data_IF_535232484921
#
_entry.id   IF_535232484921
#
_cell.length_a   1.000
_cell.length_b   1.000
_cell.length_c   1.000
_cell.angle_alpha   90.00
_cell.angle_beta   90.00
_cell.angle_gamma   90.00
#
_symmetry.space_group_name_H-M   'P 1'
#
loop_
_entity.id
_entity.type
_entity.pdbx_description
1 polymer ?
#
# COMPACT_ATOMS: atom_id res chain seq x y z
N UNK A 1 -15.35 -20.42 -8.64
CA UNK A 1 -14.38 -19.75 -8.17
C UNK A 1 -13.88 -20.46 -7.04
N UNK A 2 -12.69 -21.43 -7.21
CA UNK A 2 -11.93 -22.01 -5.79
C UNK A 2 -11.05 -20.70 -5.32
N UNK A 3 -11.32 -20.53 -4.02
CA UNK A 3 -10.68 -19.74 -3.31
C UNK A 3 -8.96 -19.83 -3.68
N UNK A 4 -8.70 -18.22 -3.84
CA UNK A 4 -7.77 -18.12 -4.47
C UNK A 4 -6.60 -17.75 -2.97
N UNK A 5 -6.03 -18.97 -1.93
CA UNK A 5 -5.05 -19.31 -0.29
C UNK A 5 -3.64 -18.59 -0.82
N UNK A 6 -3.11 -17.41 0.45
CA UNK A 6 -1.68 -17.66 0.52
C UNK A 6 -1.52 -19.08 0.88
N UNK A 7 -1.11 -19.42 0.90
CA UNK A 7 -0.54 -20.95 1.45
C UNK A 7 0.42 -20.97 2.45
N UNK A 8 1.46 -19.80 2.31
CA UNK A 8 2.21 -19.94 3.35
C UNK A 8 2.48 -18.40 3.67
N UNK A 9 2.46 -18.09 5.15
CA UNK A 9 3.28 -16.23 5.71
C UNK A 9 4.14 -16.02 4.84
N UNK A 10 4.20 -14.82 4.55
CA UNK A 10 5.51 -14.42 4.13
C UNK A 10 6.73 -13.64 4.76
N UNK A 11 8.02 -14.45 4.79
CA UNK A 11 8.81 -14.34 5.66
C UNK A 11 9.33 -12.36 6.02
N UNK A 12 9.87 -12.34 6.77
CA UNK A 12 10.18 -10.52 6.92
C UNK A 12 11.35 -9.98 5.87
N UNK A 13 11.64 -9.88 5.38
CA UNK A 13 12.89 -9.07 4.76
C UNK A 13 13.51 -8.22 4.97
N UNK A 14 15.02 -8.09 5.20
CA UNK A 14 15.57 -7.04 6.16
C UNK A 14 15.45 -5.91 5.19
N UNK A 15 15.97 -4.59 5.40
CA UNK A 15 16.46 -3.59 4.91
C UNK A 15 17.96 -3.96 4.19
N UNK A 16 18.33 -3.72 3.07
CA UNK A 16 19.86 -4.20 2.39
C UNK A 16 20.39 -3.10 2.59
N UNK A 17 21.77 -3.08 2.44
CA UNK A 17 22.73 -1.36 2.76
C UNK A 17 22.19 -0.98 1.26
N UNK A 18 22.14 -1.56 -0.02
CA UNK A 18 21.52 -0.53 -1.19
C UNK A 18 20.37 -0.20 -1.24
N UNK A 19 19.47 -0.38 -0.59
CA UNK A 19 18.17 -0.10 -0.19
C UNK A 19 18.33 1.14 0.77
N UNK A 20 19.20 0.77 1.75
CA UNK A 20 19.19 2.02 3.15
C UNK A 20 19.94 2.99 2.51
N UNK A 21 20.90 3.28 1.20
CA UNK A 21 21.43 4.16 0.77
C UNK A 21 20.68 4.75 -0.13
N UNK A 22 19.59 4.16 -1.32
CA UNK A 22 18.39 4.57 -1.62
C UNK A 22 17.76 5.54 -0.75
N UNK A 23 17.09 4.99 0.20
CA UNK A 23 16.12 5.59 1.35
C UNK A 23 16.72 6.73 2.03
N UNK A 24 17.79 6.67 1.87
CA UNK A 24 18.78 7.86 2.23
C UNK A 24 19.02 9.15 1.52
N UNK A 25 18.97 8.96 0.25
CA UNK A 25 18.94 9.94 -0.91
C UNK A 25 17.83 10.71 -1.17
N UNK A 26 16.35 9.82 -1.02
CA UNK A 26 15.35 9.97 -0.95
C UNK A 26 14.85 10.59 0.19
N UNK A 27 15.68 11.06 1.26
CA UNK A 27 15.15 11.31 2.41
C UNK A 27 14.16 10.54 3.33
N UNK A 28 13.90 9.33 2.73
CA UNK A 28 12.94 8.16 3.43
C UNK A 28 13.69 7.55 4.88
N UNK A 29 14.92 7.74 4.93
CA UNK A 29 15.50 7.72 5.97
C UNK A 29 15.91 8.64 6.80
N UNK A 30 15.56 8.44 8.45
CA UNK A 30 15.20 9.88 9.06
C UNK A 30 15.50 9.13 10.47
N UNK A 31 16.02 9.30 11.23
CA UNK A 31 16.77 9.03 12.38
C UNK A 31 15.62 9.16 13.44
N UNK A 32 14.78 8.28 13.89
CA UNK A 32 13.89 9.00 14.32
C UNK A 32 13.81 8.53 16.23
N UNK A 33 13.12 8.76 16.74
CA UNK A 33 13.26 8.77 18.29
C UNK A 33 12.85 7.53 19.05
N UNK A 34 12.10 6.79 18.22
CA UNK A 34 11.36 5.73 18.90
C UNK A 34 11.22 4.47 17.88
N UNK A 35 11.64 3.38 18.16
CA UNK A 35 11.84 2.01 17.73
C UNK A 35 10.17 1.43 17.67
N UNK A 36 9.97 0.17 16.90
CA UNK A 36 9.28 -0.70 17.03
C UNK A 36 9.16 -1.65 18.65
N UNK A 37 10.38 -1.88 18.80
CA UNK A 37 10.40 -3.16 19.77
C UNK A 37 10.69 -1.56 21.14
N UNK A 38 10.75 -0.74 21.35
CA UNK A 38 10.19 0.15 22.35
C UNK A 38 8.94 0.02 23.29
N UNK A 39 8.18 0.31 21.54
CA UNK A 39 6.58 0.14 21.57
C UNK A 39 6.07 -1.31 22.17
N UNK A 40 6.64 -2.17 22.00
CA UNK A 40 6.15 -3.52 22.72
C UNK A 40 6.62 -3.62 24.38
N UNK A 41 7.58 -2.72 24.54
CA UNK A 41 7.65 -2.88 26.53
C UNK A 41 6.38 -2.28 26.90
N UNK A 42 5.43 -2.40 26.38
CA UNK A 42 3.81 -1.78 27.47
C UNK A 42 3.47 -2.59 28.43
N UNK A 43 3.02 -2.19 29.69
CA UNK A 43 2.93 -3.15 31.06
C UNK A 43 1.45 -4.02 30.84
N UNK A 44 0.52 -3.30 30.35
CA UNK A 44 -0.87 -3.84 30.18
C UNK A 44 -1.56 -3.01 28.55
N UNK A 45 -2.44 -3.88 28.75
CA UNK A 45 -3.72 -3.57 27.45
C UNK A 45 -5.60 -3.69 27.36
N UNK A 46 -5.91 -3.16 26.94
CA UNK A 46 -7.83 -3.54 26.88
C UNK A 46 -7.99 -3.54 25.60
N UNK A 47 -8.80 -4.27 25.23
CA UNK A 47 -9.39 -4.66 23.84
C UNK A 47 -10.30 -3.49 23.30
N UNK A 48 -9.69 -2.80 22.30
CA UNK A 48 -10.89 -2.13 21.86
C UNK A 48 -11.50 -2.47 20.58
N UNK A 49 -12.80 -2.01 20.95
CA UNK A 49 -14.47 -2.76 20.53
C UNK A 49 -14.72 -1.46 19.31
N UNK A 50 -15.56 -1.99 18.74
CA UNK A 50 -16.01 -0.78 17.66
C UNK A 50 -17.11 -0.24 18.47
N UNK A 51 -17.87 0.46 17.28
CA UNK A 51 -19.25 0.85 17.97
C UNK A 51 -20.36 0.16 18.05
N UNK A 52 -20.35 -1.02 17.57
CA UNK A 52 -21.18 -2.09 17.65
C UNK A 52 -21.21 -3.25 19.06
N UNK A 53 -19.59 -2.93 19.62
CA UNK A 53 -19.10 -3.72 20.62
C UNK A 53 -18.51 -4.88 20.01
N UNK A 54 -18.07 -4.67 18.59
CA UNK A 54 -17.71 -6.14 17.98
C UNK A 54 -15.69 -6.20 18.14
N UNK A 55 -15.26 -7.04 18.94
CA UNK A 55 -13.45 -7.27 18.58
C UNK A 55 -12.47 -6.60 17.52
N UNK A 56 -12.30 -5.36 17.67
CA UNK A 56 -11.50 -5.33 16.50
C UNK A 56 -10.29 -5.61 16.07
N UNK A 57 -9.77 -6.55 17.42
CA UNK A 57 -8.58 -7.58 17.29
C UNK A 57 -7.57 -6.35 17.23
N UNK A 58 -7.56 -4.91 17.89
CA UNK A 58 -6.87 -4.07 18.09
C UNK A 58 -7.05 -4.01 19.97
N UNK A 59 -5.70 -3.78 20.53
CA UNK A 59 -5.48 -3.65 21.97
C UNK A 59 -4.68 -2.57 22.44
N UNK A 60 -5.33 -1.68 23.19
CA UNK A 60 -4.99 -0.14 23.40
C UNK A 60 -4.16 -0.51 24.59
N UNK A 61 -2.61 -0.03 23.81
CA UNK A 61 -1.29 -0.33 25.14
C UNK A 61 -1.55 1.03 26.36
N UNK A 62 -1.00 0.46 27.33
CA UNK A 62 -0.63 1.51 28.55
C UNK A 62 1.21 0.68 28.64
N UNK A 63 1.74 2.00 28.81
CA UNK A 63 3.23 2.23 29.45
C UNK A 63 3.29 2.90 30.91
N UNK A 64 4.55 2.20 31.68
CA UNK A 64 5.12 2.83 32.89
C UNK A 64 4.62 4.74 32.75
N UNK A 65 3.95 5.54 33.80
CA UNK A 65 4.52 7.11 34.29
C UNK A 65 5.34 7.61 33.33
N UNK A 66 6.71 6.79 33.76
CA UNK A 66 8.34 7.51 33.73
C UNK A 66 8.26 7.12 32.11
N UNK A 67 8.51 6.04 31.56
CA UNK A 67 8.56 5.48 30.07
C UNK A 67 7.52 6.59 29.20
N UNK A 68 6.08 6.90 29.67
CA UNK A 68 4.96 7.04 28.96
C UNK A 68 5.09 9.02 28.37
N UNK A 69 5.74 9.43 29.66
CA UNK A 69 6.39 10.91 28.70
C UNK A 69 7.02 11.19 28.09
N UNK A 70 8.12 10.38 27.71
CA UNK A 70 9.43 10.09 26.82
C UNK A 70 8.55 9.21 25.32
N UNK A 71 7.91 8.40 26.09
CA UNK A 71 7.23 7.48 24.33
C UNK A 71 6.43 8.85 23.51
N UNK A 72 5.99 9.24 24.88
CA UNK A 72 4.67 10.73 24.21
C UNK A 72 5.34 11.93 23.33
N UNK A 73 6.43 12.01 24.14
CA UNK A 73 7.65 12.73 23.50
C UNK A 73 8.10 12.57 21.65
N UNK A 74 8.54 11.11 22.29
CA UNK A 74 8.94 11.06 20.79
C UNK A 74 7.87 10.65 19.50
N UNK A 75 6.90 10.06 20.05
CA UNK A 75 5.86 9.86 18.99
C UNK A 75 5.51 11.07 18.53
N UNK A 76 5.47 12.43 19.51
CA UNK A 76 4.72 13.62 18.70
C UNK A 76 5.80 14.44 18.05
N UNK A 77 6.98 14.26 18.19
CA UNK A 77 8.46 14.12 17.13
C UNK A 77 8.20 13.91 15.53
N UNK A 78 8.26 12.35 15.90
CA UNK A 78 7.85 11.43 14.53
C UNK A 78 6.48 12.26 14.10
N UNK A 79 5.79 12.71 14.72
CA UNK A 79 4.52 13.32 13.91
C UNK A 79 4.86 14.77 13.72
N UNK A 80 5.63 15.16 13.86
CA UNK A 80 6.65 16.45 13.31
C UNK A 80 7.69 16.15 12.37
N UNK A 81 8.05 15.54 12.31
CA UNK A 81 8.47 14.25 11.20
C UNK A 81 8.09 14.03 9.70
N UNK A 82 6.82 13.40 10.41
CA UNK A 82 6.38 12.87 8.82
C UNK A 82 5.36 13.61 8.30
N UNK A 83 4.79 14.57 9.21
CA UNK A 83 3.25 15.74 8.53
C UNK A 83 3.65 16.69 8.84
N UNK A 84 4.43 17.49 9.45
CA UNK A 84 5.30 19.22 9.63
C UNK A 84 6.68 19.48 8.89
N UNK A 85 6.88 20.74 9.36
CA UNK A 85 8.43 20.95 8.86
C UNK A 85 9.51 20.79 9.97
N UNK A 86 8.89 19.75 10.83
CA UNK A 86 10.23 19.14 12.09
C UNK A 86 9.84 20.10 13.25
N UNK A 87 8.86 21.34 13.19
CA UNK A 87 8.85 22.44 14.35
C UNK A 87 8.76 21.64 15.71
N UNK A 88 9.71 21.87 16.75
CA UNK A 88 8.98 21.50 17.78
C UNK A 88 7.84 22.29 18.80
N UNK A 89 7.54 23.87 18.33
CA UNK A 89 7.09 24.41 19.03
C UNK A 89 5.63 24.06 19.02
N UNK A 90 5.11 22.92 17.95
CA UNK A 90 3.94 22.34 17.45
C UNK A 90 3.47 21.40 18.90
N UNK A 91 4.87 20.43 19.75
CA UNK A 91 4.38 19.57 20.55
C UNK A 91 3.72 19.68 21.92
N UNK A 92 3.75 21.21 22.56
CA UNK A 92 2.59 21.52 23.36
C UNK A 92 1.38 21.52 22.84
N UNK A 93 0.65 21.86 21.71
CA UNK A 93 -0.55 21.69 20.85
C UNK A 93 -0.96 19.84 20.53
N UNK A 94 0.13 19.11 20.67
CA UNK A 94 -0.48 17.51 20.25
C UNK A 94 -0.40 16.88 21.57
N UNK A 95 -1.31 15.96 21.29
CA UNK A 95 -1.32 14.83 22.30
C UNK A 95 -1.55 13.69 21.98
N UNK A 96 -0.74 12.66 22.36
CA UNK A 96 -0.93 11.38 21.84
C UNK A 96 -2.30 10.75 22.22
N UNK A 97 -3.24 10.52 21.90
CA UNK A 97 -4.51 9.95 22.16
C UNK A 97 -4.39 8.43 22.70
N UNK A 98 -3.94 7.66 21.50
CA UNK A 98 -4.18 6.30 21.85
C UNK A 98 -2.86 5.36 20.95
N UNK A 99 -2.57 4.84 21.31
CA UNK A 99 -1.86 3.54 21.21
C UNK A 99 -2.11 2.23 21.48
N UNK A 100 -2.38 1.49 19.79
CA UNK A 100 -2.92 0.32 19.63
C UNK A 100 -2.26 -0.32 19.04
N UNK A 101 -2.30 -2.01 19.84
CA UNK A 101 -1.15 -2.49 19.18
C UNK A 101 -2.48 -3.71 18.23
N UNK A 102 -1.81 -3.69 17.25
CA UNK A 102 -2.59 -4.90 16.68
C UNK A 102 -2.14 -6.44 16.84
N UNK A 103 -3.04 -7.08 17.57
CA UNK A 103 -2.60 -8.58 18.09
C UNK A 103 -2.79 -9.47 16.72
N UNK A 104 -3.24 -9.52 15.50
CA UNK A 104 -3.31 -10.07 14.16
C UNK A 104 -2.68 -9.39 13.38
N UNK A 105 -1.99 -10.17 12.27
CA UNK A 105 -1.45 -9.90 11.33
C UNK A 105 -0.05 -10.16 11.04
N UNK A 106 0.96 -10.09 10.07
CA UNK A 106 2.19 -9.99 10.08
C UNK A 106 3.12 -9.58 10.68
N UNK A 107 3.13 -7.96 10.71
CA UNK A 107 3.79 -6.97 11.26
C UNK A 107 3.18 -6.63 12.88
N UNK A 108 2.19 -6.57 12.72
CA UNK A 108 1.79 -6.62 14.22
C UNK A 108 1.51 -5.10 14.66
N UNK A 109 0.96 -4.12 13.30
CA UNK A 109 1.33 -2.40 13.45
C UNK A 109 0.95 -2.33 15.03
N UNK A 110 1.65 -1.42 15.59
CA UNK A 110 0.96 -0.23 16.44
C UNK A 110 0.39 0.51 15.46
N UNK A 111 -0.57 1.42 15.88
CA UNK A 111 -1.89 2.53 15.42
C UNK A 111 -1.41 3.82 16.27
N UNK A 112 -0.86 4.53 16.35
CA UNK A 112 -0.79 6.15 16.78
C UNK A 112 -1.72 6.83 16.55
N UNK A 113 -2.82 7.72 17.42
CA UNK A 113 -3.48 8.98 17.52
C UNK A 113 -2.83 9.79 17.95
N UNK A 114 -2.44 10.78 17.22
CA UNK A 114 -1.73 12.00 17.59
C UNK A 114 -3.45 13.36 17.07
N UNK A 115 -4.21 13.96 18.06
CA UNK A 115 -4.58 14.61 18.36
C UNK A 115 -4.07 16.19 18.52
N UNK A 116 -4.23 17.15 17.84
CA UNK A 116 -4.07 18.92 17.61
C UNK A 116 -5.22 19.36 18.46
N UNK A 117 -4.81 19.82 19.90
CA UNK A 117 -5.74 20.15 20.81
C UNK A 117 -6.27 21.90 20.38
N UNK A 118 -5.65 22.17 19.44
CA UNK A 118 -6.47 23.84 19.31
C UNK A 118 -7.44 23.36 18.25
N UNK A 119 -7.83 22.46 17.48
CA UNK A 119 -8.46 22.22 16.53
C UNK A 119 -9.36 20.98 16.67
N UNK A 120 -9.13 20.18 17.85
CA UNK A 120 -9.99 18.75 18.14
C UNK A 120 -9.24 17.89 16.59
N UNK A 121 -8.45 18.41 15.59
CA UNK A 121 -8.41 17.52 14.10
C UNK A 121 -7.44 16.10 15.10
N UNK A 122 -7.51 14.98 13.90
CA UNK A 122 -6.53 13.73 14.50
C UNK A 122 -6.11 13.35 13.43
N UNK A 123 -4.57 13.17 13.52
CA UNK A 123 -4.28 12.31 12.00
C UNK A 123 -3.67 10.54 13.06
N UNK A 124 -3.76 9.61 12.06
CA UNK A 124 -2.75 8.30 12.80
C UNK A 124 -1.98 7.93 11.83
N UNK A 125 -0.60 7.64 12.47
CA UNK A 125 0.07 6.97 11.83
C UNK A 125 0.79 5.77 12.21
N UNK A 126 1.30 4.49 11.68
CA UNK A 126 1.51 3.24 11.91
C UNK A 126 3.08 3.50 12.29
N UNK A 127 2.91 2.52 13.11
CA UNK A 127 4.90 1.93 13.53
C UNK A 127 4.64 0.12 13.24
N UNK A 128 5.69 0.20 12.37
CA UNK A 128 5.78 -1.38 11.95
C UNK A 128 7.15 -1.70 11.71
N UNK A 129 7.63 -3.33 12.06
CA UNK A 129 9.04 -3.47 11.43
C UNK A 129 9.02 -3.76 10.00
N UNK A 130 10.43 -2.65 9.66
CA UNK A 130 10.52 -2.55 8.37
C UNK A 130 10.46 -3.75 7.62
N UNK A 131 10.36 -4.47 6.88
CA UNK A 131 10.04 -5.17 5.63
C UNK A 131 10.43 -4.11 4.56
N UNK A 132 11.62 -5.18 3.84
CA UNK A 132 12.18 -4.84 2.44
C UNK A 132 10.95 -4.45 1.21
N UNK A 133 10.18 -5.68 0.85
CA UNK A 133 9.61 -6.11 0.18
C UNK A 133 8.01 -4.73 0.30
N UNK A 134 7.66 -4.49 1.56
CA UNK A 134 6.92 -3.52 1.80
C UNK A 134 7.43 -2.22 1.52
N UNK A 135 8.70 -1.91 1.64
CA UNK A 135 8.89 -1.15 1.42
C UNK A 135 9.17 -0.34 0.27
N UNK A 136 9.67 -1.43 -1.06
CA UNK A 136 9.65 -1.42 -2.38
C UNK A 136 7.93 -1.28 -3.02
N UNK A 137 6.93 -1.92 -2.06
CA UNK A 137 5.42 -1.31 -2.61
C UNK A 137 5.20 -0.19 -2.32
N UNK A 138 5.39 0.58 -1.39
CA UNK A 138 5.04 1.64 -0.60
C UNK A 138 6.06 3.16 -2.00
N UNK A 139 7.01 2.72 -2.41
CA UNK A 139 7.97 3.00 -3.12
C UNK A 139 7.54 3.47 -4.60
N UNK A 140 6.77 1.80 -5.03
CA UNK A 140 6.07 1.47 -6.26
C UNK A 140 4.88 2.56 -6.12
N UNK A 141 3.84 2.70 -5.12
CA UNK A 141 2.68 2.96 -4.91
C UNK A 141 3.15 4.48 -5.19
N UNK A 142 3.54 5.50 -4.77
CA UNK A 142 4.60 6.73 -4.52
C UNK A 142 4.73 7.25 -5.63
N UNK A 143 5.50 6.45 -6.93
CA UNK A 143 5.79 6.88 -8.00
C UNK A 143 4.85 6.61 -8.92
N UNK A 144 4.21 5.31 -8.62
CA UNK A 144 3.23 4.69 -9.84
C UNK A 144 1.77 5.07 -10.12
N UNK A 145 1.24 5.61 -8.99
CA UNK A 145 0.12 5.68 -8.58
C UNK A 145 0.03 7.16 -8.72
N UNK A 146 -1.52 7.51 -8.88
CA UNK A 146 -1.84 8.92 -8.47
C UNK A 146 -1.53 9.35 -7.28
N UNK A 147 -1.22 8.85 -5.85
CA UNK A 147 -1.35 9.19 -4.44
C UNK A 147 0.21 9.46 -3.98
N UNK A 148 0.37 10.78 -3.51
CA UNK A 148 1.77 10.45 -2.65
C UNK A 148 1.49 9.77 -1.36
N UNK A 149 2.83 8.96 -0.73
CA UNK A 149 2.49 8.06 0.35
C UNK A 149 3.58 9.25 0.95
N UNK A 150 3.35 9.11 2.93
CA UNK A 150 4.20 9.69 3.35
C UNK A 150 5.23 8.41 4.27
N UNK A 151 6.28 8.05 4.21
CA UNK A 151 6.50 7.33 5.37
C UNK A 151 8.25 7.13 5.57
N UNK A 152 8.78 7.09 6.54
CA UNK A 152 10.06 6.73 7.12
C UNK A 152 10.54 5.83 7.28
N UNK A 153 11.77 5.49 7.17
CA UNK A 153 12.37 4.07 7.81
C UNK A 153 13.56 4.46 8.76
N UNK A 154 13.99 4.03 9.82
CA UNK A 154 15.27 3.99 10.65
C UNK A 154 15.53 2.49 10.89
N UNK A 155 16.73 1.98 10.54
CA UNK A 155 17.02 0.17 10.67
C UNK A 155 15.74 -0.44 10.36
N UNK A 156 15.16 -1.08 11.74
CA UNK A 156 14.17 -2.13 11.86
C UNK A 156 12.87 -1.51 11.91
N UNK A 157 12.81 -0.03 11.94
CA UNK A 157 11.48 0.46 12.00
C UNK A 157 11.21 1.38 11.22
N UNK A 158 9.60 0.88 10.38
CA UNK A 158 8.85 2.04 9.47
C UNK A 158 7.64 2.13 9.69
N UNK A 159 8.09 3.67 9.90
CA UNK A 159 7.10 4.65 9.71
C UNK A 159 6.10 5.09 8.70
N UNK A 160 4.69 4.97 9.00
CA UNK A 160 3.76 5.60 7.64
C UNK A 160 2.45 5.81 8.07
N UNK A 161 2.61 6.96 7.23
CA UNK A 161 0.93 7.74 7.41
C UNK A 161 -0.34 6.89 7.10
N UNK A 162 -1.47 7.28 7.67
CA UNK A 162 -2.82 6.83 7.43
C UNK A 162 -3.32 7.02 6.44
N UNK A 163 -3.48 6.01 5.34
CA UNK A 163 -4.29 6.14 4.15
C UNK A 163 -5.33 5.73 4.29
N UNK A 164 -6.42 7.35 4.49
CA UNK A 164 -7.75 7.44 4.63
C UNK A 164 -8.55 6.72 3.26
N UNK A 165 -9.81 6.41 4.13
CA UNK A 165 -10.56 5.98 3.30
C UNK A 165 -11.77 4.99 3.76
N UNK A 166 -12.62 4.27 3.10
CA UNK A 166 -13.41 3.41 3.61
C UNK A 166 -12.97 2.25 3.14
N UNK A 167 -12.90 1.39 4.61
CA UNK A 167 -12.68 -0.14 3.76
C UNK A 167 -13.60 -0.60 3.00
N UNK A 168 -12.77 -1.53 1.87
CA UNK A 168 -13.51 -2.19 0.96
C UNK A 168 -14.51 -2.77 1.51
N UNK A 169 -14.35 -3.64 2.51
CA UNK A 169 -15.63 -4.59 2.43
C UNK A 169 -16.53 -4.39 3.58
N UNK A 170 -16.34 -3.11 4.16
CA UNK A 170 -17.42 -1.96 4.94
C UNK A 170 -18.34 -1.51 4.16
N UNK A 171 -17.54 -0.96 2.36
CA UNK A 171 -18.00 -0.42 1.97
C UNK A 171 -18.33 -1.00 0.67
N UNK A 172 -17.99 -2.27 0.43
CA UNK A 172 -19.08 -3.11 -0.57
C UNK A 172 -20.14 -3.85 0.18
N UNK A 173 -20.06 -3.73 1.46
CA UNK A 173 -21.32 -4.32 2.14
C UNK A 173 -22.04 -3.37 2.65
N UNK A 174 -22.28 -2.22 3.39
CA UNK A 174 -23.11 -1.26 3.55
C UNK A 174 -22.97 0.05 2.76
N UNK A 175 -22.51 0.36 1.63
CA UNK A 175 -23.00 1.41 0.71
C UNK A 175 -22.85 1.13 -0.52
N UNK A 176 -22.58 0.10 -1.24
CA UNK A 176 -22.34 -0.28 -2.28
C UNK A 176 -24.26 -0.36 -3.05
N UNK A 177 -24.67 -0.99 -1.83
CA UNK A 177 -25.76 -1.33 -2.41
C UNK A 177 -27.12 -0.16 -2.68
N UNK A 178 -26.38 1.31 -2.05
CA UNK A 178 -27.39 2.18 -2.43
C UNK A 178 -26.78 3.31 -3.08
N UNK A 179 -25.53 3.44 -3.35
CA UNK A 179 -25.22 3.97 -4.64
C UNK A 179 -25.99 3.90 -5.86
N UNK A 180 -26.01 5.35 -6.38
CA UNK A 180 -26.95 5.80 -7.85
C UNK A 180 -25.45 4.47 -8.86
N UNK A 181 -26.84 4.59 -9.74
CA UNK A 181 -26.64 4.03 -11.21
C UNK A 181 -24.78 4.32 -11.56
N UNK A 182 -24.98 5.94 -12.08
CA UNK A 182 -23.76 6.73 -11.86
C UNK A 182 -22.35 5.91 -10.84
N UNK A 183 -22.43 6.32 -10.33
CA UNK A 183 -21.59 5.96 -8.90
C UNK A 183 -21.19 4.66 -9.62
N UNK A 184 -22.25 3.67 -9.33
CA UNK A 184 -21.67 2.11 -9.70
C UNK A 184 -21.20 1.87 -10.71
N UNK A 185 -21.36 2.63 -11.76
CA UNK A 185 -19.93 2.68 -13.13
C UNK A 185 -19.24 3.17 -12.90
N UNK A 186 -18.95 4.21 -12.45
CA UNK A 186 -17.68 4.78 -11.41
C UNK A 186 -16.66 3.86 -10.74
N UNK A 187 -17.51 3.40 -10.12
CA UNK A 187 -16.91 2.50 -8.67
C UNK A 187 -16.49 1.05 -9.72
N UNK A 188 -17.18 0.70 -10.57
CA UNK A 188 -16.72 -0.38 -11.28
C UNK A 188 -15.49 -0.05 -12.39
N UNK A 189 -15.47 1.02 -13.34
CA UNK A 189 -14.47 1.21 -13.59
C UNK A 189 -13.14 1.75 -13.22
N UNK A 190 -13.17 2.11 -11.43
CA UNK A 190 -11.75 2.34 -10.69
C UNK A 190 -11.90 1.28 -10.66
N UNK A 191 -12.62 -0.16 -10.18
CA UNK A 191 -12.27 -1.49 -10.21
C UNK A 191 -11.23 -1.95 -10.88
N UNK A 192 -11.72 -1.72 -12.47
CA UNK A 192 -10.96 -2.21 -13.38
C UNK A 192 -9.39 -1.77 -13.42
N UNK A 193 -9.18 -0.34 -13.20
CA UNK A 193 -8.31 0.61 -12.78
C UNK A 193 -7.47 -0.35 -12.34
N UNK A 194 -7.63 0.09 -10.43
CA UNK A 194 -7.13 -0.70 -9.68
C UNK A 194 -6.64 -2.09 -9.46
N UNK A 195 -6.94 -2.80 -10.17
CA UNK A 195 -6.89 -4.27 -10.99
C UNK A 195 -5.54 -4.14 -11.58
N UNK A 196 -5.78 -3.65 -12.71
CA UNK A 196 -4.63 -3.02 -13.59
C UNK A 196 -3.49 -2.53 -12.70
N UNK A 197 -3.48 -1.95 -12.14
CA UNK A 197 -2.43 -0.89 -11.39
C UNK A 197 -1.52 -1.98 -10.19
N UNK A 198 -2.54 -2.78 -9.54
CA UNK A 198 -1.88 -4.34 -8.75
C UNK A 198 -1.51 -4.78 -9.88
N UNK A 199 -1.97 -5.16 -11.03
CA UNK A 199 -1.33 -6.39 -12.26
C UNK A 199 0.05 -5.62 -12.12
N UNK A 200 0.53 -4.66 -12.66
CA UNK A 200 1.35 -4.04 -13.31
C UNK A 200 2.89 -4.09 -12.38
N UNK A 201 2.05 -3.98 -10.97
CA UNK A 201 3.73 -3.43 -10.23
C UNK A 201 3.97 -4.96 -9.33
N UNK A 202 3.01 -5.66 -9.28
CA UNK A 202 2.77 -7.03 -8.80
C UNK A 202 3.00 -7.04 -7.57
N UNK A 203 1.43 -6.54 -7.10
CA UNK A 203 1.24 -6.10 -5.55
C UNK A 203 0.15 -6.56 -5.58
N UNK A 204 0.68 -7.79 -4.63
CA UNK A 204 0.03 -8.95 -3.97
C UNK A 204 -1.54 -8.57 -3.20
N UNK A 205 -2.15 -9.43 -2.67
CA UNK A 205 -3.28 -9.63 -1.93
C UNK A 205 -3.87 -8.78 -1.30
N UNK A 206 -4.67 -8.03 -2.51
CA UNK A 206 -5.56 -7.11 -2.55
C UNK A 206 -6.94 -6.72 -2.61
N UNK A 207 -7.07 -7.99 -0.77
CA UNK A 207 -8.77 -8.27 -0.87
C UNK A 207 -9.40 -7.36 -0.63
N UNK A 208 -10.57 -7.33 -0.19
CA UNK A 208 -11.38 -6.20 0.24
C UNK A 208 -11.22 -5.17 1.48
N UNK A 209 -10.75 -5.96 2.51
CA UNK A 209 -9.96 -5.25 3.74
C UNK A 209 -8.70 -4.54 2.90
N UNK A 210 -8.10 -4.91 2.54
CA UNK A 210 -7.16 -4.91 1.86
C UNK A 210 -6.63 -3.21 0.98
N UNK A 211 -7.67 -2.43 0.92
CA UNK A 211 -7.75 -1.35 -0.16
C UNK A 211 -8.63 -0.53 0.64
N UNK A 212 -9.04 0.34 0.48
CA UNK A 212 -9.77 1.36 0.70
C UNK A 212 -10.56 2.33 -0.68
N UNK A 213 -12.06 2.52 -0.06
CA UNK A 213 -12.45 3.18 -1.34
C UNK A 213 -12.60 4.91 -1.05
N UNK A 214 -12.24 5.86 -1.63
CA UNK A 214 -12.12 7.27 -0.78
C UNK A 214 -13.11 8.21 -2.23
N UNK A 215 -14.05 8.41 -1.16
CA UNK A 215 -15.26 8.97 -2.36
C UNK A 215 -15.35 10.60 -1.81
N UNK A 216 -14.60 11.39 -3.03
CA UNK A 216 -14.71 12.75 -3.47
C UNK A 216 -15.87 13.52 -3.71
N UNK A 217 -16.40 14.31 -2.18
CA UNK A 217 -17.21 15.14 -3.52
C UNK A 217 -16.54 16.62 -4.35
N UNK A 218 -17.20 16.48 -5.25
CA UNK A 218 -17.24 17.42 -6.60
C UNK A 218 -17.88 18.15 -6.26
N UNK A 219 -18.35 19.14 -7.37
CA UNK A 219 -19.26 20.68 -7.82
C UNK A 219 -20.85 20.05 -7.70
N UNK A 220 -21.21 18.80 -8.06
CA UNK A 220 -22.17 17.84 -8.97
C UNK A 220 -22.17 16.82 -8.94
N UNK A 221 -21.41 16.05 -8.45
CA UNK A 221 -21.15 14.31 -8.20
C UNK A 221 -20.29 14.23 -7.25
N UNK A 222 -19.84 12.76 -6.80
CA UNK A 222 -18.86 12.10 -5.77
C UNK A 222 -18.20 11.28 -6.51
N UNK A 223 -17.06 11.32 -7.01
CA UNK A 223 -15.81 10.60 -7.49
C UNK A 223 -15.56 9.73 -6.25
N UNK A 224 -15.46 8.06 -7.16
CA UNK A 224 -14.85 7.39 -6.32
C UNK A 224 -13.75 7.03 -6.99
N UNK A 225 -12.50 6.94 -5.78
CA UNK A 225 -11.43 6.44 -6.12
C UNK A 225 -10.94 5.00 -5.31
N UNK A 226 -10.20 4.17 -5.64
CA UNK A 226 -9.85 2.53 -4.72
C UNK A 226 -8.28 2.87 -4.81
N UNK A 227 -7.71 2.64 -3.03
CA UNK A 227 -6.19 2.67 -3.09
C UNK A 227 -5.87 1.77 -1.76
N UNK A 228 -4.98 0.79 -2.35
CA UNK A 228 -4.54 0.03 -1.77
C UNK A 228 -3.80 0.57 -0.31
N UNK A 229 -3.59 0.06 0.85
CA UNK A 229 -3.67 0.00 2.37
C UNK A 229 -2.11 -0.67 2.47
N UNK A 230 -2.17 -1.95 2.28
CA UNK A 230 -1.67 -3.06 2.32
C UNK A 230 -0.24 -3.43 1.31
N UNK A 231 0.84 -3.34 1.39
CA UNK A 231 1.54 -3.67 1.01
C UNK A 231 2.54 -4.72 1.21
N UNK A 232 2.18 -5.85 2.04
CA UNK A 232 2.85 -6.33 2.78
C UNK A 232 3.30 -7.06 1.73
N UNK A 233 2.60 -8.06 0.86
CA UNK A 233 2.07 -8.69 -0.31
C UNK A 233 3.05 -8.49 -1.67
N UNK A 234 4.22 -7.23 -2.17
CA UNK A 234 4.28 -6.69 -3.31
C UNK A 234 5.38 -7.76 -3.54
N UNK A 235 5.65 -7.88 -4.80
CA UNK A 235 6.61 -8.92 -5.35
C UNK A 235 6.83 -10.07 -4.86
N UNK A 236 5.87 -10.79 -3.65
CA UNK A 236 6.44 -12.21 -3.17
C UNK A 236 6.00 -13.57 -3.46
N UNK A 237 4.73 -13.53 -3.81
CA UNK A 237 4.24 -15.17 -4.28
C UNK A 237 4.36 -14.99 -5.82
N UNK A 238 4.29 -16.26 -6.32
CA UNK A 238 4.60 -16.84 -7.14
C UNK A 238 3.27 -17.23 -8.14
N UNK A 239 1.90 -16.98 -7.52
CA UNK A 239 0.89 -17.35 -8.19
C UNK A 239 0.76 -15.58 -8.94
N UNK A 240 0.23 -15.78 -10.38
CA UNK A 240 0.27 -14.28 -10.81
C UNK A 240 -1.69 -13.55 -10.58
N UNK A 241 -2.47 -14.74 -10.32
CA UNK A 241 -3.44 -14.62 -10.01
C UNK A 241 -3.84 -13.58 -8.68
N UNK A 242 -3.06 -13.62 -8.16
CA UNK A 242 -2.52 -13.37 -6.59
C UNK A 242 -2.08 -11.47 -6.34
N UNK A 243 -1.78 -11.38 -8.04
CA UNK A 243 -1.59 -9.97 -8.23
C UNK A 243 -3.11 -9.20 -9.06
N UNK A 244 -3.94 -10.03 -9.07
CA UNK A 244 -5.06 -9.38 -9.60
C UNK A 244 -6.18 -9.48 -9.10
N UNK A 245 -6.33 -7.98 -8.12
CA UNK A 245 -7.57 -7.91 -7.57
C UNK A 245 -9.09 -9.04 -7.38
N UNK A 246 -9.53 -9.12 -8.62
CA UNK A 246 -10.38 -10.03 -9.45
C UNK A 246 -10.65 -11.30 -8.84
N UNK A 247 -9.60 -12.12 -8.97
CA UNK A 247 -9.57 -13.53 -8.22
C UNK A 247 -10.10 -13.48 -6.83
N UNK A 248 -9.99 -12.87 -5.98
CA UNK A 248 -10.50 -12.81 -4.43
C UNK A 248 -11.95 -12.73 -4.48
N UNK A 249 -12.38 -13.90 -3.80
CA UNK A 249 -13.30 -13.97 -3.42
C UNK A 249 -14.19 -12.72 -2.47
N UNK A 250 -13.64 -12.57 -1.75
CA UNK A 250 -13.89 -11.09 -0.78
C UNK A 250 -14.05 -9.33 -1.80
N UNK A 251 -13.55 -9.69 -3.02
CA UNK A 251 -13.74 -9.31 -4.71
C UNK A 251 -15.08 -9.08 -5.36
N UNK A 252 -15.70 -10.66 -4.88
CA UNK A 252 -16.42 -10.89 -5.96
C UNK A 252 -17.72 -9.95 -6.28
N UNK A 253 -18.01 -9.29 -5.58
CA UNK A 253 -19.25 -7.86 -5.45
C UNK A 253 -18.80 -6.72 -6.59
N UNK A 254 -17.65 -6.97 -6.48
CA UNK A 254 -17.02 -5.96 -7.26
C UNK A 254 -16.32 -6.20 -8.96
N UNK A 255 -16.32 -8.25 -8.84
CA UNK A 255 -16.64 -8.47 -10.25
C UNK A 255 -17.60 -8.32 -10.94
N UNK A 256 -18.62 -8.55 -9.83
CA UNK A 256 -20.38 -8.79 -10.33
C UNK A 256 -20.88 -7.63 -11.54
N UNK A 257 -20.50 -6.27 -10.37
CA UNK A 257 -20.49 -5.15 -10.69
C UNK A 257 -19.96 -4.41 -12.08
N UNK A 258 -18.62 -4.38 -12.18
CA UNK A 258 -18.12 -4.45 -13.45
C UNK A 258 -18.78 -5.44 -14.33
N UNK A 259 -18.82 -6.79 -14.50
CA UNK A 259 -19.91 -7.23 -15.26
C UNK A 259 -21.50 -6.85 -15.58
N UNK A 260 -21.86 -6.45 -14.79
CA UNK A 260 -23.27 -5.74 -14.95
C UNK A 260 -23.19 -4.10 -16.14
N UNK A 261 -22.13 -3.08 -15.44
CA UNK A 261 -21.93 -2.18 -16.08
C UNK A 261 -21.38 -1.73 -16.99
N UNK A 262 -20.04 -2.47 -17.11
CA UNK A 262 -18.88 -2.30 -18.03
C UNK A 262 -18.78 -3.39 -19.41
N UNK A 263 -19.13 -2.18 -20.25
CA UNK A 263 -18.63 -3.82 -21.90
C UNK A 263 -17.19 -4.09 -22.04
N UNK A 264 -16.96 -5.25 -22.22
CA UNK A 264 -16.03 -5.85 -22.42
C UNK A 264 -14.62 -4.88 -23.50
N UNK A 265 -15.09 -4.23 -24.32
CA UNK A 265 -14.59 -3.06 -24.94
C UNK A 265 -13.92 -2.04 -24.34
N UNK A 266 -15.25 -1.70 -23.11
CA UNK A 266 -14.25 -0.19 -22.05
C UNK A 266 -13.74 -0.95 -21.11
N UNK A 267 -13.39 -2.36 -20.94
CA UNK A 267 -12.52 -3.05 -19.55
C UNK A 267 -10.93 -2.36 -20.68
N UNK A 268 -10.58 -3.07 -21.76
CA UNK A 268 -9.61 -2.83 -22.32
C UNK A 268 -9.01 -1.44 -22.39
N UNK A 269 -9.79 -0.59 -22.72
CA UNK A 269 -9.99 1.16 -22.87
C UNK A 269 -9.14 1.44 -21.27
N UNK A 270 -10.06 1.10 -20.46
CA UNK A 270 -9.67 1.76 -19.44
C UNK A 270 -8.29 1.00 -18.17
N UNK A 271 -7.81 -0.37 -18.72
CA UNK A 271 -6.79 -0.91 -18.79
C UNK A 271 -5.57 0.16 -19.60
N UNK A 272 -5.84 0.14 -20.48
CA UNK A 272 -5.01 0.87 -21.80
C UNK A 272 -4.71 2.40 -21.22
N UNK A 273 -5.94 3.30 -20.42
CA UNK A 273 -5.75 4.48 -19.91
C UNK A 273 -4.97 4.50 -18.64
N UNK A 274 -4.92 3.42 -18.13
CA UNK A 274 -3.80 3.21 -16.58
C UNK A 274 -2.82 2.44 -17.29
N UNK A 275 -2.29 2.09 -17.90
CA UNK A 275 -1.18 1.70 -18.28
C UNK A 275 0.15 2.63 -18.87
N UNK A 276 -0.81 3.74 -19.74
CA UNK A 276 -0.40 5.14 -20.05
C UNK A 276 -0.12 6.05 -19.06
N UNK A 277 -0.96 6.23 -18.11
CA UNK A 277 -0.64 7.11 -17.30
C UNK A 277 0.47 6.62 -16.27
N UNK A 278 0.76 5.37 -15.93
CA UNK A 278 1.88 4.59 -15.59
C UNK A 278 3.02 4.86 -16.37
N UNK A 279 3.04 4.76 -17.65
CA UNK A 279 3.66 4.71 -18.49
C UNK A 279 4.88 6.13 -18.62
N UNK A 280 3.94 7.21 -18.30
CA UNK A 280 3.97 8.79 -17.67
C UNK A 280 5.01 9.15 -16.82
N UNK A 281 4.43 8.53 -15.92
CA UNK A 281 4.82 8.40 -14.24
C UNK A 281 6.01 8.20 -14.35
N UNK A 282 6.37 6.45 -15.24
CA UNK A 282 7.81 5.75 -15.17
C UNK A 282 8.82 6.86 -15.99
N UNK A 283 8.30 7.71 -16.61
CA UNK A 283 9.30 8.71 -17.38
C UNK A 283 9.39 10.01 -16.36
N UNK A 284 8.50 9.83 -15.43
CA UNK A 284 9.12 11.75 -14.74
C UNK A 284 9.39 10.69 -13.70
N UNK A 285 9.41 9.70 -13.40
CA UNK A 285 10.13 9.28 -11.82
C UNK A 285 11.74 8.71 -12.58
N UNK A 286 12.23 8.62 -13.50
CA UNK A 286 13.11 7.60 -14.04
C UNK A 286 14.01 7.48 -13.26
N UNK A 287 15.35 8.60 -12.82
CA UNK A 287 16.13 8.10 -11.75
C UNK A 287 16.04 7.18 -11.01
N UNK A 288 14.76 7.76 -9.99
CA UNK A 288 14.19 7.24 -8.94
C UNK A 288 13.61 5.50 -9.08
N UNK A 289 13.28 5.58 -10.47
CA UNK A 289 12.39 4.15 -10.77
C UNK A 289 13.84 3.15 -10.73
N UNK A 290 14.67 3.62 -12.00
CA UNK A 290 15.96 2.55 -11.79
C UNK A 290 16.39 2.25 -10.73
N UNK A 291 16.81 3.57 -10.04
CA UNK A 291 17.32 2.88 -8.86
C UNK A 291 17.04 2.00 -7.37
N UNK A 292 15.62 2.35 -7.83
CA UNK A 292 14.61 1.07 -7.08
C UNK A 292 14.99 -0.13 -7.72
N UNK A 293 14.88 -0.33 -8.39
CA UNK A 293 14.63 -1.35 -9.31
C UNK A 293 15.81 -2.25 -9.22
N UNK A 294 16.86 -1.32 -9.25
CA UNK A 294 18.48 -1.68 -8.99
C UNK A 294 18.51 -2.58 -7.56
N UNK A 295 17.73 -1.95 -7.04
CA UNK A 295 17.80 -2.25 -5.43
C UNK A 295 17.25 -3.83 -5.25
N UNK A 296 15.88 -3.67 -6.28
CA UNK A 296 15.28 -5.26 -5.74
C UNK A 296 15.72 -6.29 -6.90
N UNK A 297 16.75 -5.42 -7.57
CA UNK A 297 17.66 -7.00 -8.36
C UNK A 297 18.98 -7.62 -7.90
N UNK A 298 19.01 -6.66 -6.76
CA UNK A 298 19.74 -7.10 -5.78
C UNK A 298 19.56 -7.75 -4.45
N UNK A 299 18.40 -7.76 -4.68
CA UNK A 299 17.82 -7.96 -3.44
C UNK A 299 17.13 -9.42 -3.64
N UNK A 300 16.90 -10.21 -2.62
CA UNK A 300 16.44 -11.77 -2.49
C UNK A 300 15.07 -11.34 -1.65
N UNK A 301 14.17 -11.39 -1.86
CA UNK A 301 12.52 -10.83 -1.88
C UNK A 301 11.53 -11.79 -1.84
N UNK A 302 12.00 -13.02 -2.25
CA UNK A 302 11.08 -14.25 -2.83
C UNK A 302 11.84 -15.70 -2.74
N UNK A 303 11.30 -16.65 -2.78
CA UNK A 303 11.50 -17.73 -3.21
C UNK A 303 12.01 -17.83 -4.79
N UNK A 304 13.60 -19.31 -4.48
CA UNK A 304 13.38 -19.48 -6.15
C UNK A 304 12.34 -20.36 -7.09
N UNK A 305 11.02 -21.03 -6.13
CA UNK A 305 10.34 -21.58 -6.44
C UNK A 305 8.99 -20.48 -7.13
N UNK A 306 9.20 -19.42 -5.84
CA UNK A 306 7.93 -17.97 -6.58
C UNK A 306 8.44 -17.35 -7.64
N UNK A 307 9.58 -17.37 -8.01
CA UNK A 307 10.13 -16.29 -9.01
C UNK A 307 9.99 -17.40 -10.36
N UNK A 308 9.82 -18.82 -10.27
CA UNK A 308 10.31 -19.64 -11.25
C UNK A 308 8.68 -19.48 -11.85
N UNK A 309 8.16 -20.27 -10.92
CA UNK A 309 6.49 -20.02 -11.27
C UNK A 309 6.27 -18.58 -11.52
N UNK A 310 6.40 -17.70 -11.52
CA UNK A 310 6.34 -16.36 -11.48
C UNK A 310 6.22 -15.79 -12.77
N UNK A 311 7.64 -16.00 -13.41
CA UNK A 311 7.83 -15.68 -15.23
C UNK A 311 7.14 -16.59 -15.71
N UNK A 312 6.93 -17.40 -15.33
CA UNK A 312 6.49 -18.40 -16.73
C UNK A 312 5.15 -17.99 -16.23
N UNK A 313 4.34 -17.92 -15.87
CA UNK A 313 3.02 -17.32 -15.36
C UNK A 313 3.24 -15.81 -16.28
N UNK A 314 3.62 -14.84 -16.07
CA UNK A 314 3.55 -13.56 -16.16
C UNK A 314 3.91 -13.74 -18.20
N UNK A 315 5.12 -14.79 -18.50
CA UNK A 315 5.38 -14.89 -19.73
C UNK A 315 4.68 -15.81 -20.70
N UNK A 316 3.45 -16.54 -19.97
CA UNK A 316 1.70 -16.90 -20.56
C UNK A 316 0.95 -15.88 -21.05
N UNK A 317 1.30 -14.84 -19.68
CA UNK A 317 0.22 -13.66 -19.87
C UNK A 317 0.51 -12.56 -21.35
N UNK A 318 1.93 -12.35 -21.33
CA UNK A 318 2.24 -11.12 -22.29
C UNK A 318 2.92 -11.61 -23.29
N UNK A 319 3.16 -13.12 -23.06
CA UNK A 319 3.94 -13.25 -24.66
C UNK A 319 5.46 -12.40 -24.83
N UNK A 320 5.59 -12.42 -23.64
CA UNK A 320 7.36 -11.44 -23.77
C UNK A 320 8.13 -12.63 -23.50
N UNK A 321 9.72 -12.20 -24.19
CA UNK A 321 10.42 -13.70 -23.77
C UNK A 321 11.42 -13.36 -23.03
N UNK A 322 11.03 -11.72 -22.28
CA UNK A 322 12.43 -11.19 -21.83
C UNK A 322 12.01 -11.95 -19.70
N UNK A 323 10.78 -12.19 -19.95
CA UNK A 323 10.43 -13.03 -18.64
C UNK A 323 11.34 -14.26 -18.35
N UNK A 324 11.35 -15.00 -19.44
CA UNK A 324 12.14 -16.51 -19.47
C UNK A 324 13.68 -16.51 -18.15
N UNK A 325 14.09 -14.84 -19.08
CA UNK A 325 15.61 -15.05 -18.49
C UNK A 325 15.97 -14.47 -17.33
N UNK A 326 14.51 -13.89 -16.27
CA UNK A 326 14.62 -13.63 -15.04
C UNK A 326 14.95 -14.86 -14.38
N UNK A 327 15.93 -14.36 -13.50
CA UNK A 327 16.57 -15.25 -11.85
C UNK A 327 15.69 -14.25 -10.83
N UNK A 328 15.71 -13.49 -10.61
CA UNK A 328 15.20 -12.69 -9.67
C UNK A 328 14.02 -11.82 -9.54
N UNK A 329 13.20 -11.36 -8.82
CA UNK A 329 11.99 -10.82 -8.50
C UNK A 329 12.05 -9.41 -8.74
N UNK A 330 13.20 -8.54 -8.75
CA UNK A 330 13.04 -7.43 -9.05
C UNK A 330 13.29 -7.59 -10.54
N UNK A 331 14.44 -8.16 -11.35
CA UNK A 331 13.87 -8.55 -12.99
C UNK A 331 12.45 -8.81 -13.29
N UNK A 332 12.08 -9.29 -12.73
CA UNK A 332 10.70 -9.56 -12.83
C UNK A 332 9.86 -8.56 -13.31
N UNK A 333 9.96 -7.36 -11.53
CA UNK A 333 9.57 -6.14 -12.04
C UNK A 333 10.21 -5.14 -12.96
N UNK A 334 11.27 -4.80 -13.43
CA UNK A 334 11.53 -4.40 -14.18
C UNK A 334 11.01 -4.71 -15.53
N UNK A 335 11.35 -5.89 -15.91
CA UNK A 335 11.01 -6.22 -17.14
C UNK A 335 9.16 -6.04 -17.17
N UNK A 336 8.44 -6.40 -16.23
CA UNK A 336 7.09 -5.76 -16.15
C UNK A 336 6.83 -4.10 -16.70
N UNK A 337 7.80 -3.25 -16.21
CA UNK A 337 7.14 -1.90 -16.10
C UNK A 337 7.55 -1.65 -17.44
N UNK A 338 8.70 -1.73 -17.76
CA UNK A 338 9.42 -1.81 -19.50
C UNK A 338 8.75 -2.29 -20.30
N UNK A 339 7.85 -3.97 -20.37
CA UNK A 339 7.17 -4.06 -20.96
C UNK A 339 5.86 -2.74 -21.07
N UNK A 340 5.14 -2.43 -19.95
CA UNK A 340 4.51 -1.07 -20.07
C UNK A 340 5.08 0.31 -20.56
N UNK A 341 6.13 0.72 -20.19
CA UNK A 341 6.51 1.88 -20.62
C UNK A 341 6.95 1.64 -22.31
N UNK A 342 7.32 0.40 -22.85
CA UNK A 342 7.55 0.49 -23.80
C UNK A 342 6.49 0.21 -25.25
N UNK A 343 5.22 -0.24 -24.34
CA UNK A 343 4.25 -0.18 -25.24
C UNK A 343 3.31 0.62 -24.89
N UNK A 344 3.37 1.63 -24.34
CA UNK A 344 2.49 2.77 -23.87
C UNK A 344 2.48 4.08 -23.65
N UNK A 345 4.08 4.19 -23.80
CA UNK A 345 4.69 5.93 -23.68
C UNK A 345 4.14 6.62 -24.82
N UNK A 346 4.05 6.25 -26.22
CA UNK A 346 3.90 6.25 -27.72
C UNK A 346 2.23 6.98 -27.81
N UNK A 347 1.48 6.13 -26.80
CA UNK A 347 -0.26 5.70 -27.21
C UNK A 347 -0.54 7.56 -26.70
N UNK A 348 0.29 8.08 -26.24
CA UNK A 348 -0.59 9.55 -25.54
C UNK A 348 0.16 10.91 -26.13
N UNK A 349 1.27 10.60 -27.12
CA UNK A 349 2.37 11.50 -27.86
C UNK A 349 1.63 12.16 -29.31
N UNK A 350 1.15 10.73 -29.47
CA UNK A 350 0.59 11.11 -31.27
C UNK A 350 -0.74 12.14 -30.93
N UNK A 351 -0.79 12.85 -29.95
CA UNK A 351 -2.33 13.19 -30.19
C UNK A 351 -1.91 14.74 -29.56
N UNK A 352 -0.38 15.22 -30.02
CA UNK A 352 0.49 16.54 -29.70
C UNK A 352 0.90 16.98 -31.32
#
# INVERSE_FOLDING_TARGET
MEDLKISKKKPSFPITGKLHNYLQEYNRNIKIPIFYDDLLRFQGSIVVYDKQGKDTLWVRTYYNEFERETIDLSLKHVYSLLISDGNEEIFKYLNVDSIDYCTFGNSKPFRVKVRNILNDNYTYFYVKKADASRVYGLELEHMLSPYNLNFLVYKDTLIEEHISGIPGDEFIKNMLPDCLPNEKSQIAKEFVKFNERCTIRLLGDMRSYNYVIVPTHDFDHVVFKIRAIDFDQQCYEGKFNIYRPQFFKENLKMVELVAEKILPESINQYQVEERSIMAKRMISFHDRIEELLDCMIDDTISTEGNIAQLKTEVYKYTNDMHFKSCTKMGEIVKTALEFVKRNYQDVSTKLL
#
